data_IF_335548365140
#
_entry.id   IF_335548365140
#
_cell.length_a   1.000
_cell.length_b   1.000
_cell.length_c   1.000
_cell.angle_alpha   90.00
_cell.angle_beta   90.00
_cell.angle_gamma   90.00
#
_symmetry.space_group_name_H-M   'P 1'
#
loop_
_entity.id
_entity.type
_entity.pdbx_description
1 polymer ?
#
# COMPACT_ATOMS: atom_id res chain seq x y z
N UNK A 1 -43.42 32.46 -46.95
CA UNK A 1 -42.74 31.52 -46.61
C UNK A 1 -41.45 31.55 -47.32
N UNK A 2 -40.01 32.00 -45.89
CA UNK A 2 -39.56 30.57 -45.78
C UNK A 2 -38.47 30.75 -44.11
N UNK A 3 -38.39 30.14 -43.65
CA UNK A 3 -38.10 29.29 -42.32
C UNK A 3 -36.33 29.15 -42.73
N UNK A 4 -35.28 29.72 -41.90
CA UNK A 4 -34.68 29.52 -40.75
C UNK A 4 -33.37 28.36 -41.15
N UNK A 5 -32.27 28.80 -41.08
CA UNK A 5 -30.82 27.91 -41.28
C UNK A 5 -29.97 28.32 -40.15
N UNK A 6 -30.00 28.01 -38.89
CA UNK A 6 -29.73 27.37 -38.68
C UNK A 6 -28.00 27.36 -37.70
N UNK A 7 -27.78 28.35 -36.93
CA UNK A 7 -26.86 28.70 -35.75
C UNK A 7 -25.95 27.41 -35.57
N UNK A 8 -24.72 27.34 -36.44
CA UNK A 8 -23.60 26.62 -36.29
C UNK A 8 -23.45 26.50 -34.54
N UNK A 9 -23.37 25.38 -33.86
CA UNK A 9 -23.17 25.35 -32.26
C UNK A 9 -21.19 25.08 -32.42
N UNK A 10 -20.46 25.97 -31.85
CA UNK A 10 -19.46 25.42 -31.31
C UNK A 10 -19.33 24.54 -30.38
N UNK A 11 -19.17 23.37 -30.45
CA UNK A 11 -18.94 22.38 -29.50
C UNK A 11 -17.36 21.88 -29.46
N UNK A 12 -16.95 23.20 -28.19
CA UNK A 12 -15.59 22.96 -27.70
C UNK A 12 -15.19 22.01 -26.71
N UNK A 13 -14.80 20.64 -27.21
CA UNK A 13 -14.39 19.44 -25.93
C UNK A 13 -13.66 20.22 -25.45
N UNK A 14 -13.68 20.39 -23.84
CA UNK A 14 -12.74 20.77 -22.80
C UNK A 14 -12.77 19.52 -22.20
N UNK A 15 -11.26 19.02 -22.42
CA UNK A 15 -10.81 17.87 -22.17
C UNK A 15 -9.90 18.21 -20.59
N UNK A 16 -10.97 17.57 -19.83
CA UNK A 16 -10.48 17.81 -18.31
C UNK A 16 -9.75 16.80 -18.20
N UNK A 17 -8.60 17.09 -17.72
CA UNK A 17 -7.26 16.56 -17.73
C UNK A 17 -7.53 16.00 -16.01
N UNK A 18 -7.83 14.71 -15.46
CA UNK A 18 -7.78 14.57 -14.46
C UNK A 18 -6.33 14.28 -13.50
N UNK A 19 -5.98 15.10 -12.25
CA UNK A 19 -4.80 15.03 -11.42
C UNK A 19 -5.05 13.47 -11.12
N UNK A 20 -3.54 12.73 -12.40
CA UNK A 20 -3.05 11.66 -11.84
C UNK A 20 -2.55 11.32 -10.53
N UNK A 21 -3.40 11.42 -9.67
CA UNK A 21 -2.70 11.41 -8.11
C UNK A 21 -1.72 9.91 -7.78
N UNK A 22 -0.35 10.42 -7.92
CA UNK A 22 0.69 9.46 -7.57
C UNK A 22 -0.01 8.34 -5.91
N UNK A 23 0.45 7.62 -5.86
CA UNK A 23 -0.16 6.48 -5.45
C UNK A 23 -0.14 6.88 -3.77
N UNK A 24 -0.96 7.44 -2.97
CA UNK A 24 -0.58 6.87 -1.62
C UNK A 24 -0.45 5.41 -0.69
N UNK A 25 -1.06 4.77 -1.55
CA UNK A 25 -0.62 3.62 -1.20
C UNK A 25 1.05 2.75 -1.46
N UNK A 26 1.48 3.31 -2.60
CA UNK A 26 3.08 3.47 -2.31
C UNK A 26 3.99 3.45 -0.98
N UNK A 27 3.79 4.98 -0.43
CA UNK A 27 4.77 5.42 0.27
C UNK A 27 4.00 4.75 2.05
N UNK A 28 2.87 4.00 1.71
CA UNK A 28 2.34 3.60 2.99
C UNK A 28 3.11 2.59 2.91
N UNK A 29 3.00 1.78 1.86
CA UNK A 29 3.74 0.03 1.91
C UNK A 29 5.19 0.28 2.04
N UNK A 30 5.61 1.40 1.82
CA UNK A 30 7.44 1.51 2.18
C UNK A 30 7.52 1.30 3.30
N UNK A 31 6.66 2.11 4.11
CA UNK A 31 6.36 1.75 5.55
C UNK A 31 6.16 0.60 5.78
N UNK A 32 5.38 0.03 5.70
CA UNK A 32 4.67 -1.24 6.07
C UNK A 32 6.19 -2.23 5.81
N UNK A 33 6.73 -2.50 4.82
CA UNK A 33 8.11 -3.53 4.44
C UNK A 33 8.81 -3.00 4.86
N UNK A 34 9.33 -1.52 5.58
CA UNK A 34 10.38 -1.44 6.25
C UNK A 34 10.39 -1.82 7.74
N UNK A 35 9.40 -2.06 8.21
CA UNK A 35 8.26 -2.19 9.57
C UNK A 35 8.90 -3.71 9.63
N UNK A 36 7.97 -4.47 9.04
CA UNK A 36 8.25 -5.91 8.55
C UNK A 36 9.74 -6.37 8.64
N UNK A 37 10.23 -6.15 7.91
CA UNK A 37 11.78 -6.30 7.81
C UNK A 37 12.72 -6.14 8.91
N UNK A 38 12.47 -4.75 9.65
CA UNK A 38 12.83 -4.69 11.18
C UNK A 38 12.54 -5.78 12.49
N UNK A 39 10.91 -5.46 12.52
CA UNK A 39 10.54 -7.02 12.95
C UNK A 39 11.08 -8.48 12.74
N UNK A 40 11.03 -9.11 11.34
CA UNK A 40 12.01 -9.85 11.31
C UNK A 40 13.18 -10.10 11.92
N UNK A 41 14.26 -9.27 11.94
CA UNK A 41 15.66 -8.80 12.70
C UNK A 41 15.59 -8.93 14.05
N UNK A 42 14.50 -8.28 14.48
CA UNK A 42 14.10 -8.53 16.10
C UNK A 42 13.80 -9.95 16.46
N UNK A 43 12.98 -9.97 15.56
CA UNK A 43 12.59 -12.39 15.79
C UNK A 43 14.07 -12.83 16.12
N UNK A 44 14.62 -12.52 14.71
CA UNK A 44 16.19 -12.85 14.28
C UNK A 44 17.55 -13.34 15.70
N UNK A 45 17.70 -11.94 16.32
CA UNK A 45 18.39 -11.09 17.05
C UNK A 45 17.60 -12.01 18.30
N UNK A 46 16.16 -11.84 18.65
CA UNK A 46 15.44 -12.00 19.75
C UNK A 46 15.77 -13.94 20.05
N UNK A 47 16.13 -14.67 18.86
CA UNK A 47 15.80 -15.80 19.12
C UNK A 47 14.34 -16.64 19.21
N UNK A 48 13.03 -15.78 18.76
CA UNK A 48 11.98 -15.99 18.98
C UNK A 48 11.46 -16.97 18.47
N UNK A 49 11.91 -17.02 17.41
CA UNK A 49 11.25 -18.54 16.58
C UNK A 49 10.86 -18.62 15.91
N UNK A 50 9.37 -17.40 15.54
CA UNK A 50 8.95 -16.96 14.42
C UNK A 50 9.45 -17.08 12.87
N UNK A 51 8.29 -17.79 12.61
CA UNK A 51 8.76 -18.35 11.09
C UNK A 51 7.52 -18.05 9.84
N UNK A 52 7.80 -18.28 8.96
CA UNK A 52 6.93 -18.35 7.80
C UNK A 52 6.88 -16.58 6.79
N UNK A 53 6.33 -16.43 6.05
CA UNK A 53 6.22 -15.42 4.85
C UNK A 53 5.83 -14.27 5.54
N UNK A 54 4.81 -13.96 6.81
CA UNK A 54 5.03 -12.75 7.36
C UNK A 54 6.08 -12.09 8.25
N UNK A 55 7.04 -13.45 7.91
CA UNK A 55 8.45 -13.29 8.84
C UNK A 55 9.82 -13.52 7.75
N UNK A 56 9.05 -13.21 6.03
CA UNK A 56 10.45 -12.88 5.62
C UNK A 56 11.16 -11.51 5.75
N UNK A 57 12.93 -11.76 5.67
CA UNK A 57 13.83 -11.16 5.89
C UNK A 57 14.72 -10.52 4.56
N UNK A 58 12.96 -10.52 3.44
CA UNK A 58 12.70 -10.17 2.02
C UNK A 58 11.70 -8.49 2.33
N UNK A 59 12.58 -7.71 2.19
CA UNK A 59 11.86 -6.19 1.47
C UNK A 59 10.57 -6.40 0.85
N UNK A 60 11.57 -7.00 -0.30
CA UNK A 60 10.20 -7.01 -1.44
C UNK A 60 9.53 -7.50 -1.44
N UNK A 61 9.53 -8.70 -0.34
CA UNK A 61 8.15 -9.88 -0.16
C UNK A 61 7.11 -8.78 0.61
N UNK A 62 7.88 -8.21 1.43
CA UNK A 62 6.60 -7.50 2.08
C UNK A 62 5.97 -6.28 1.55
N UNK A 63 6.86 -5.62 0.37
CA UNK A 63 6.24 -4.85 -0.51
C UNK A 63 5.22 -5.32 -1.66
N UNK A 64 5.60 -6.44 -1.73
CA UNK A 64 4.48 -7.59 -3.20
C UNK A 64 3.01 -7.82 -2.45
N UNK A 65 3.17 -8.01 -1.06
CA UNK A 65 1.94 -8.14 -0.19
C UNK A 65 1.36 -7.34 -0.19
N UNK A 66 2.06 -5.96 0.40
CA UNK A 66 1.44 -4.82 0.66
C UNK A 66 0.68 -4.32 -0.28
N UNK A 67 0.89 -4.70 -1.82
CA UNK A 67 0.49 -3.96 -2.55
C UNK A 67 -0.38 -4.67 -3.41
N UNK A 68 -1.39 -5.64 -2.43
CA UNK A 68 -2.09 -6.75 -2.85
C UNK A 68 -3.33 -6.66 -1.63
N UNK A 69 -2.80 -5.42 -0.98
CA UNK A 69 -4.09 -5.39 0.45
C UNK A 69 -4.17 -4.15 1.09
N UNK A 70 -6.11 -4.03 1.16
CA UNK A 70 -6.13 -2.91 1.93
C UNK A 70 -5.67 -2.55 3.29
N UNK A 71 -5.56 -1.15 3.62
CA UNK A 71 -4.87 -0.40 4.71
C UNK A 71 -4.89 -1.15 5.69
N UNK A 72 -5.77 -1.52 6.46
CA UNK A 72 -6.57 -2.00 7.62
C UNK A 72 -5.65 -3.57 7.79
N UNK A 73 -5.49 -4.27 6.82
CA UNK A 73 -5.01 -5.31 6.77
C UNK A 73 -2.98 -5.40 7.11
N UNK A 74 -2.66 -4.61 6.56
CA UNK A 74 -1.06 -4.92 6.79
C UNK A 74 -0.92 -3.53 8.40
N UNK A 75 -1.93 -3.16 8.57
CA UNK A 75 -1.31 -2.68 9.91
C UNK A 75 -1.65 -3.38 10.61
N UNK A 76 -3.50 -4.42 10.19
CA UNK A 76 -3.14 -5.37 11.62
C UNK A 76 -2.07 -6.37 11.63
N UNK A 77 -1.29 -6.44 10.54
CA UNK A 77 -0.24 -7.70 10.35
C UNK A 77 1.16 -7.15 11.09
N UNK A 78 1.15 -5.80 11.27
CA UNK A 78 2.11 -5.14 11.63
C UNK A 78 1.96 -5.03 13.32
N UNK A 79 0.95 -4.83 13.64
CA UNK A 79 -0.12 -4.51 15.12
C UNK A 79 0.54 -5.90 15.98
N UNK A 80 0.13 -7.24 14.72
CA UNK A 80 -0.28 -8.70 15.60
C UNK A 80 1.56 -8.82 15.66
N UNK A 81 2.61 -8.71 14.54
CA UNK A 81 3.74 -8.88 14.51
C UNK A 81 4.43 -8.45 16.01
N UNK A 82 4.34 -6.95 16.20
CA UNK A 82 4.85 -6.31 17.06
C UNK A 82 4.18 -6.94 18.30
N UNK A 83 3.20 -7.24 18.72
CA UNK A 83 2.61 -8.17 20.10
C UNK A 83 3.53 -9.46 20.50
N UNK A 84 3.88 -9.71 19.32
CA UNK A 84 4.37 -11.39 19.15
C UNK A 84 5.92 -10.99 20.04
N UNK A 85 6.20 -10.08 19.32
CA UNK A 85 7.22 -9.98 19.57
C UNK A 85 7.59 -9.18 20.95
N UNK A 86 7.25 -8.65 21.54
CA UNK A 86 6.60 -8.44 22.71
C UNK A 86 6.45 -9.25 23.95
N UNK A 87 5.68 -10.44 23.54
CA UNK A 87 6.28 -11.61 24.32
C UNK A 87 6.79 -12.24 23.96
N UNK A 88 7.79 -12.21 23.46
CA UNK A 88 9.02 -12.57 23.31
C UNK A 88 10.05 -12.51 24.48
N UNK A 89 10.57 -13.06 25.04
CA UNK A 89 11.21 -13.20 26.35
C UNK A 89 12.67 -14.01 26.42
N UNK A 90 13.55 -13.29 25.96
CA UNK A 90 14.92 -14.46 25.74
C UNK A 90 15.52 -14.92 26.89
#
# INVERSE_FOLDING_TARGET
>A
MTRTTASLLLAGALAAAAPVAAPAQTADCNWYADTALKQQQRNEQGKCGFSGPEWSSSRQSHLAWCATQAPDRWKAAAQKRERMLAGCKR
#
